data_IF_707551918339
#
_entry.id   IF_707551918339
#
_cell.length_a   1.000
_cell.length_b   1.000
_cell.length_c   1.000
_cell.angle_alpha   90.00
_cell.angle_beta   90.00
_cell.angle_gamma   90.00
#
_symmetry.space_group_name_H-M   'P 1'
#
loop_
_entity.id
_entity.type
_entity.pdbx_description
1 polymer ?
#
# COMPACT_ATOMS: atom_id res chain seq x y z
N UNK A 1 18.93 -22.53 52.38
CA UNK A 1 19.42 -21.91 50.93
C UNK A 1 18.66 -22.48 50.05
N UNK A 2 18.22 -23.97 50.07
CA UNK A 2 17.32 -24.13 48.99
C UNK A 2 15.80 -24.10 49.03
N UNK A 3 15.30 -23.78 49.90
CA UNK A 3 13.87 -22.93 49.28
C UNK A 3 13.96 -21.68 49.07
N UNK A 4 14.96 -20.46 49.16
CA UNK A 4 15.06 -19.35 48.35
C UNK A 4 15.27 -19.75 46.77
N UNK A 5 15.67 -20.66 46.06
CA UNK A 5 16.16 -20.53 45.01
C UNK A 5 14.75 -21.24 44.45
N UNK A 6 14.08 -22.25 45.01
CA UNK A 6 12.64 -22.55 44.64
C UNK A 6 12.01 -21.05 44.53
N UNK A 7 11.76 -20.15 45.37
CA UNK A 7 11.27 -19.01 45.23
C UNK A 7 11.56 -18.41 44.05
N UNK A 8 12.60 -17.96 43.89
CA UNK A 8 12.90 -17.70 43.00
C UNK A 8 13.11 -17.64 41.52
N UNK A 9 12.61 -19.34 41.39
CA UNK A 9 12.04 -20.15 40.02
C UNK A 9 10.80 -19.98 39.81
N UNK A 10 10.05 -20.15 40.82
CA UNK A 10 8.28 -19.46 41.03
C UNK A 10 8.09 -18.24 40.47
N UNK A 11 8.86 -17.29 40.60
CA UNK A 11 8.78 -16.26 39.77
C UNK A 11 9.08 -15.73 38.90
N UNK A 12 9.80 -16.84 38.69
CA UNK A 12 10.52 -17.01 37.13
C UNK A 12 9.42 -17.27 35.92
N UNK A 13 8.49 -18.63 36.60
CA UNK A 13 7.57 -19.11 35.63
C UNK A 13 6.31 -18.49 36.01
N UNK A 14 6.01 -17.59 36.76
CA UNK A 14 4.63 -16.84 36.70
C UNK A 14 4.65 -15.66 35.59
N UNK A 15 5.97 -15.27 35.96
CA UNK A 15 6.33 -13.86 34.52
C UNK A 15 5.95 -14.16 33.17
N UNK A 16 4.79 -15.05 32.63
CA UNK A 16 4.63 -15.83 31.40
C UNK A 16 4.57 -14.03 30.50
N UNK A 17 5.55 -14.24 29.55
CA UNK A 17 5.13 -13.20 28.41
C UNK A 17 4.02 -13.02 28.13
N UNK A 18 2.69 -12.56 28.25
CA UNK A 18 1.62 -12.07 27.78
C UNK A 18 1.79 -11.06 26.71
N UNK A 19 1.39 -11.58 25.75
CA UNK A 19 1.57 -10.49 24.17
C UNK A 19 0.03 -9.99 24.77
N UNK A 20 -0.21 -8.27 24.80
CA UNK A 20 -1.12 -7.30 24.58
C UNK A 20 -1.96 -7.97 23.61
N UNK A 21 -3.49 -8.31 23.97
CA UNK A 21 -4.25 -7.80 23.05
C UNK A 21 -4.98 -7.20 21.76
N UNK A 22 -4.70 -6.84 20.64
CA UNK A 22 -5.41 -5.90 19.93
C UNK A 22 -6.86 -6.34 20.14
N UNK A 23 -7.41 -4.87 20.67
CA UNK A 23 -8.94 -4.97 20.40
C UNK A 23 -9.23 -4.63 18.68
N UNK A 24 -10.69 -5.17 18.45
CA UNK A 24 -11.06 -4.29 16.93
C UNK A 24 -11.70 -3.38 17.09
N UNK A 25 -11.49 -1.98 16.61
CA UNK A 25 -12.25 -0.85 16.38
C UNK A 25 -14.01 -1.25 16.08
N UNK A 26 -14.26 -0.70 16.51
CA UNK A 26 -16.16 -0.45 16.54
C UNK A 26 -16.89 -1.29 15.43
N UNK A 27 -15.57 0.25 14.71
CA UNK A 27 -16.12 0.52 12.80
C UNK A 27 -15.50 -0.52 12.32
N UNK A 28 -14.81 -1.35 12.80
CA UNK A 28 -13.68 -2.15 11.76
C UNK A 28 -14.19 -3.93 12.29
N UNK A 29 -15.52 -3.81 13.17
CA UNK A 29 -16.14 -5.22 13.13
C UNK A 29 -17.10 -5.85 11.49
N UNK A 30 -17.18 -5.06 11.03
CA UNK A 30 -18.00 -5.20 9.34
C UNK A 30 -16.47 -5.76 8.75
N UNK A 31 -15.48 -5.68 8.59
CA UNK A 31 -14.46 -5.73 7.74
C UNK A 31 -13.93 -7.50 7.68
N UNK A 32 -14.31 -7.99 6.77
CA UNK A 32 -14.67 -9.83 6.84
C UNK A 32 -13.48 -10.13 5.75
N UNK A 33 -12.84 -11.37 5.90
CA UNK A 33 -11.83 -11.67 5.04
C UNK A 33 -12.99 -12.01 3.61
N UNK A 34 -12.04 -11.86 2.76
CA UNK A 34 -12.35 -12.76 1.44
C UNK A 34 -11.79 -13.77 0.57
N UNK A 35 -12.11 -14.51 -0.17
CA UNK A 35 -11.53 -15.74 -1.20
C UNK A 35 -11.32 -14.67 -2.40
N UNK A 36 -9.79 -15.77 -2.80
CA UNK A 36 -9.49 -15.00 -4.42
C UNK A 36 -10.40 -15.02 -5.78
N UNK A 37 -11.63 -16.06 -5.81
CA UNK A 37 -12.39 -16.32 -6.31
C UNK A 37 -13.99 -15.15 -6.30
N UNK A 38 -13.91 -14.84 -4.74
CA UNK A 38 -14.62 -13.55 -4.80
C UNK A 38 -14.94 -12.64 -4.86
N UNK A 39 -13.15 -12.21 -5.18
CA UNK A 39 -12.95 -10.38 -5.29
C UNK A 39 -13.20 -10.91 -6.79
N UNK A 40 -12.66 -11.77 -7.67
CA UNK A 40 -13.17 -11.98 -8.78
C UNK A 40 -14.69 -11.54 -9.33
N UNK A 41 -15.48 -12.05 -8.81
CA UNK A 41 -17.13 -12.58 -8.87
C UNK A 41 -17.47 -11.46 -8.03
N UNK A 42 -17.74 -10.78 -7.07
CA UNK A 42 -18.20 -9.84 -6.49
C UNK A 42 -17.75 -7.99 -7.28
N UNK A 43 -16.58 -8.08 -8.13
CA UNK A 43 -15.79 -7.06 -8.97
C UNK A 43 -15.62 -6.17 -7.58
N UNK A 44 -14.23 -6.71 -6.71
CA UNK A 44 -13.80 -5.50 -5.60
C UNK A 44 -12.68 -5.18 -6.12
N UNK A 45 -13.14 -4.10 -5.74
CA UNK A 45 -11.60 -3.11 -6.09
C UNK A 45 -10.71 -3.17 -4.85
N UNK A 46 -9.31 -2.91 -5.94
CA UNK A 46 -7.74 -3.30 -4.87
C UNK A 46 -7.50 -1.94 -4.02
N UNK A 47 -7.19 -2.02 -2.87
CA UNK A 47 -7.02 -0.88 -1.67
C UNK A 47 -5.27 -0.55 -2.06
N UNK A 48 -5.55 -1.64 -1.11
CA UNK A 48 -3.61 -1.40 -0.47
C UNK A 48 -3.18 -2.88 -0.33
N UNK A 49 -1.63 -3.27 -0.42
CA UNK A 49 -1.19 -4.49 0.23
C UNK A 49 -0.76 -3.82 1.44
N UNK A 50 -0.73 -4.79 2.99
CA UNK A 50 -0.16 -4.48 3.99
C UNK A 50 0.51 -5.65 4.43
N UNK A 51 1.56 -5.59 5.09
CA UNK A 51 2.37 -6.77 5.55
C UNK A 51 2.68 -6.90 7.20
N UNK A 52 2.01 -7.84 8.15
CA UNK A 52 1.98 -7.77 8.98
C UNK A 52 3.58 -8.67 9.85
N UNK A 53 4.12 -8.24 10.99
CA UNK A 53 5.33 -8.52 10.91
C UNK A 53 5.13 -9.56 12.48
N UNK A 54 5.81 -10.47 13.13
CA UNK A 54 5.79 -10.69 14.35
C UNK A 54 4.83 -10.98 15.14
N UNK A 55 3.65 -10.51 14.95
CA UNK A 55 2.04 -10.82 15.36
C UNK A 55 2.10 -11.80 16.56
N UNK A 56 1.16 -11.56 17.78
CA UNK A 56 1.00 -13.00 18.14
C UNK A 56 -0.62 -13.33 17.52
N UNK A 57 -0.32 -14.79 17.02
CA UNK A 57 -1.19 -15.62 16.51
C UNK A 57 -2.82 -14.89 16.70
N UNK A 58 -2.94 -14.43 18.02
CA UNK A 58 -4.64 -14.36 18.28
C UNK A 58 -4.53 -13.10 17.85
N UNK A 59 -3.94 -12.29 17.41
CA UNK A 59 -3.84 -10.52 17.14
C UNK A 59 -3.73 -10.14 15.51
N UNK A 60 -3.53 -11.16 14.85
CA UNK A 60 -3.54 -11.11 13.47
C UNK A 60 -4.94 -10.46 12.96
N UNK A 61 -5.80 -11.35 13.19
CA UNK A 61 -7.19 -10.67 12.51
C UNK A 61 -7.39 -9.25 13.06
N UNK A 62 -7.35 -9.22 14.38
CA UNK A 62 -7.96 -7.92 15.10
C UNK A 62 -7.23 -6.91 14.00
N UNK A 63 -5.76 -7.03 14.40
CA UNK A 63 -4.92 -5.77 13.03
C UNK A 63 -5.37 -5.82 11.97
N UNK A 64 -5.40 -6.55 10.82
CA UNK A 64 -5.85 -6.95 9.52
C UNK A 64 -7.12 -6.21 9.52
N UNK A 65 -8.26 -6.30 10.52
CA UNK A 65 -9.93 -5.74 10.17
C UNK A 65 -9.60 -4.32 10.59
N UNK A 66 -8.76 -3.60 11.85
CA UNK A 66 -8.34 -2.22 11.96
C UNK A 66 -7.69 -1.62 10.91
N UNK A 67 -6.75 -1.97 10.60
CA UNK A 67 -5.95 -1.83 9.09
C UNK A 67 -6.83 -1.72 8.14
N UNK A 68 -7.24 -2.82 7.69
CA UNK A 68 -8.09 -2.64 6.58
C UNK A 68 -9.11 -1.45 6.24
N UNK A 69 -9.66 -1.52 8.18
CA UNK A 69 -10.74 -0.47 8.03
C UNK A 69 -10.52 1.39 7.57
N UNK A 70 -9.23 1.24 8.35
CA UNK A 70 -8.28 2.41 8.29
C UNK A 70 -7.84 2.96 6.73
N UNK A 71 -7.60 1.87 6.26
CA UNK A 71 -6.97 1.85 4.95
C UNK A 71 -8.82 2.14 3.64
N UNK A 72 -10.24 2.34 4.15
CA UNK A 72 -10.89 2.37 3.80
C UNK A 72 -11.39 1.07 2.43
N UNK A 73 -11.05 0.07 3.31
CA UNK A 73 -11.53 -1.25 2.77
C UNK A 73 -12.26 -1.60 3.29
N UNK A 74 -13.59 -2.98 2.92
CA UNK A 74 -14.38 -3.31 3.70
C UNK A 74 -14.17 -5.29 3.90
N UNK A 75 -13.24 -5.13 3.08
CA UNK A 75 -12.63 -7.19 2.55
C UNK A 75 -10.90 -7.27 3.07
N UNK A 76 -10.63 -7.91 3.21
CA UNK A 76 -9.03 -8.60 3.47
C UNK A 76 -8.71 -9.73 2.71
N UNK A 77 -7.75 -10.01 2.25
CA UNK A 77 -7.32 -11.29 1.94
C UNK A 77 -5.73 -12.02 2.60
N UNK A 78 -5.52 -12.99 3.00
CA UNK A 78 -4.38 -13.10 3.05
C UNK A 78 -4.22 -13.77 1.98
N UNK A 79 -3.02 -12.82 1.55
CA UNK A 79 -2.17 -13.79 0.18
C UNK A 79 -0.94 -14.55 0.44
N UNK A 80 -0.06 -14.10 1.60
CA UNK A 80 0.91 -15.18 1.64
C UNK A 80 0.95 -15.22 3.63
N UNK A 81 1.26 -16.27 4.16
CA UNK A 81 1.71 -16.52 5.39
C UNK A 81 3.57 -16.67 5.47
N UNK A 82 3.63 -15.49 6.19
CA UNK A 82 5.32 -15.21 5.82
C UNK A 82 6.24 -16.22 6.75
N UNK A 83 5.30 -15.99 8.25
CA UNK A 83 5.82 -16.81 9.47
C UNK A 83 4.55 -17.66 10.35
N UNK A 84 5.09 -18.39 10.89
CA UNK A 84 3.77 -19.01 11.68
C UNK A 84 4.46 -19.35 13.24
N UNK A 85 3.82 -19.28 14.16
CA UNK A 85 3.94 -19.45 15.81
C UNK A 85 3.12 -20.65 16.11
N UNK A 86 3.37 -21.41 16.43
CA UNK A 86 2.89 -22.61 16.76
C UNK A 86 1.92 -23.08 15.86
N UNK A 87 2.28 -23.55 14.97
CA UNK A 87 1.64 -23.47 13.20
C UNK A 87 0.00 -22.80 12.91
N UNK A 88 0.36 -21.38 13.65
CA UNK A 88 -0.65 -20.45 13.23
C UNK A 88 -0.03 -19.22 12.85
N UNK A 89 -0.53 -18.45 12.24
CA UNK A 89 0.02 -16.93 11.21
C UNK A 89 0.38 -15.91 12.37
N UNK A 90 1.53 -15.90 12.22
CA UNK A 90 2.21 -14.63 12.90
C UNK A 90 2.54 -13.12 11.74
N UNK A 91 2.91 -13.80 11.05
CA UNK A 91 3.32 -13.03 9.89
C UNK A 91 2.77 -13.16 8.95
N UNK A 92 1.96 -11.92 8.34
CA UNK A 92 1.47 -12.43 6.90
C UNK A 92 1.55 -11.11 5.93
N UNK A 93 1.30 -11.88 4.56
CA UNK A 93 0.84 -10.11 3.71
C UNK A 93 -0.66 -10.45 3.61
N UNK A 94 -1.26 -9.13 3.45
CA UNK A 94 -2.73 -9.03 3.26
C UNK A 94 -2.96 -8.32 2.53
N UNK A 95 -3.73 -8.28 1.27
CA UNK A 95 -4.54 -7.78 0.33
C UNK A 95 -5.72 -7.04 0.74
N UNK A 96 -6.15 -5.96 1.08
CA UNK A 96 -7.28 -4.90 0.85
C UNK A 96 -8.59 -4.87 -0.19
N UNK A 97 -9.73 -5.15 0.49
CA UNK A 97 -10.13 -4.49 -0.79
C UNK A 97 -11.65 -4.08 -0.71
N UNK A 98 -12.21 -3.21 -1.60
CA UNK A 98 -13.80 -2.76 -1.32
C UNK A 98 -14.84 -3.41 -1.99
N UNK A 99 -15.77 -4.44 -1.71
CA UNK A 99 -16.80 -4.93 -2.36
C UNK A 99 -18.08 -4.34 -2.13
N UNK A 100 -18.90 -3.24 -2.90
CA UNK A 100 -20.23 -3.41 -3.00
C UNK A 100 -20.79 -2.39 -1.35
N UNK A 101 -21.40 -1.32 -1.33
CA UNK A 101 -23.05 -1.51 -1.55
C UNK A 101 -23.80 -0.11 -2.24
N UNK A 102 -22.97 0.10 -3.23
CA UNK A 102 -23.41 0.97 -4.21
C UNK A 102 -22.08 1.65 -4.96
N UNK A 103 -22.16 1.66 -6.28
CA UNK A 103 -21.08 2.06 -6.83
C UNK A 103 -20.76 3.67 -7.19
N UNK A 104 -20.04 4.15 -5.36
CA UNK A 104 -19.13 4.49 -5.31
C UNK A 104 -18.29 3.86 -6.17
N UNK A 105 -17.92 3.37 -7.20
CA UNK A 105 -17.07 4.71 -8.10
C UNK A 105 -16.35 5.43 -7.11
N UNK A 106 -15.05 5.41 -6.99
CA UNK A 106 -14.17 6.41 -6.73
C UNK A 106 -14.87 7.47 -7.89
N UNK A 107 -16.20 7.71 -8.17
CA UNK A 107 -16.49 9.19 -8.92
C UNK A 107 -15.45 10.14 -7.72
N UNK A 108 -14.93 10.70 -8.13
CA UNK A 108 -13.92 11.87 -7.66
C UNK A 108 -15.08 13.01 -7.56
N UNK A 109 -16.04 12.72 -6.80
CA UNK A 109 -17.24 13.62 -6.30
C UNK A 109 -16.51 14.36 -5.10
N UNK A 110 -16.17 16.38 -5.43
CA UNK A 110 -16.27 16.92 -6.27
C UNK A 110 -15.59 18.14 -6.24
N UNK A 111 -14.83 17.98 -7.52
CA UNK A 111 -14.39 19.78 -7.73
C UNK A 111 -12.67 19.30 -7.52
N UNK A 112 -12.09 18.59 -6.86
CA UNK A 112 -10.88 18.42 -6.93
C UNK A 112 -10.05 18.13 -8.38
N UNK A 113 -10.20 19.43 -9.65
CA UNK A 113 -8.91 19.05 -10.14
C UNK A 113 -7.66 18.91 -9.37
N UNK A 114 -7.15 17.42 -10.36
CA UNK A 114 -5.94 17.08 -9.51
C UNK A 114 -4.89 18.15 -9.48
N UNK A 115 -4.63 18.84 -8.73
CA UNK A 115 -3.53 19.86 -8.44
C UNK A 115 -2.64 19.56 -8.32
N UNK A 116 -1.57 20.38 -9.00
CA UNK A 116 0.16 20.03 -8.83
C UNK A 116 -0.14 20.44 -7.53
N UNK A 117 1.01 19.48 -7.01
CA UNK A 117 1.38 19.75 -5.15
C UNK A 117 2.77 20.63 -5.52
N UNK A 118 2.45 21.89 -4.60
CA UNK A 118 4.24 22.22 -4.17
C UNK A 118 4.67 21.83 -4.43
N UNK A 119 6.15 21.93 -5.79
CA UNK A 119 6.80 21.58 -6.23
C UNK A 119 6.60 20.26 -7.00
N UNK A 120 5.91 19.61 -7.30
CA UNK A 120 5.67 18.63 -8.12
C UNK A 120 5.37 19.45 -9.60
N UNK A 121 5.50 20.63 -9.93
CA UNK A 121 5.32 21.43 -10.92
C UNK A 121 7.10 21.30 -11.63
N UNK A 122 8.06 20.69 -11.35
CA UNK A 122 9.40 20.49 -11.86
C UNK A 122 9.49 19.54 -11.60
N UNK A 123 8.66 18.34 -11.99
CA UNK A 123 8.34 17.42 -12.52
C UNK A 123 7.79 17.08 -13.79
N UNK A 124 8.46 16.08 -14.76
CA UNK A 124 8.62 16.02 -16.22
C UNK A 124 8.76 14.94 -16.71
N UNK A 125 8.14 14.47 -17.69
CA UNK A 125 8.40 13.02 -18.72
C UNK A 125 9.96 13.09 -19.12
N UNK A 126 10.70 11.98 -19.11
CA UNK A 126 11.94 11.88 -19.73
C UNK A 126 11.60 10.69 -20.98
N UNK A 127 12.56 11.37 -22.43
CA UNK A 127 12.79 10.56 -23.32
C UNK A 127 13.55 9.80 -23.03
N UNK A 128 14.18 8.68 -23.45
CA UNK A 128 14.92 7.34 -23.55
C UNK A 128 16.11 7.91 -24.21
N UNK A 129 16.31 8.62 -24.80
CA UNK A 129 17.24 9.29 -24.99
C UNK A 129 18.00 10.05 -24.35
N UNK A 130 17.42 10.57 -23.43
CA UNK A 130 18.06 11.47 -22.26
C UNK A 130 18.79 10.28 -20.97
N UNK A 131 17.94 9.37 -21.01
CA UNK A 131 18.08 8.35 -20.19
C UNK A 131 19.64 7.93 -20.28
N UNK A 132 19.93 7.25 -21.25
CA UNK A 132 21.62 7.47 -21.89
C UNK A 132 22.54 8.03 -21.55
N UNK A 133 21.97 9.76 -21.22
CA UNK A 133 23.01 10.83 -21.62
C UNK A 133 23.27 11.46 -20.63
N UNK A 134 21.78 11.46 -19.47
CA UNK A 134 22.47 11.93 -18.22
C UNK A 134 21.87 11.24 -16.80
N UNK A 135 22.75 11.80 -15.75
CA UNK A 135 23.06 11.61 -14.16
C UNK A 135 21.89 11.40 -13.47
N UNK A 136 21.17 10.33 -14.25
CA UNK A 136 19.39 9.88 -13.77
C UNK A 136 19.46 8.27 -12.60
N UNK A 137 19.30 8.78 -11.57
CA UNK A 137 19.10 7.44 -11.27
C UNK A 137 17.68 6.61 -10.93
N UNK A 138 17.75 5.57 -11.59
CA UNK A 138 16.19 4.68 -11.00
C UNK A 138 15.88 5.02 -9.74
N UNK A 139 14.87 5.21 -9.25
CA UNK A 139 13.98 4.80 -7.43
C UNK A 139 13.37 3.93 -8.05
N UNK A 140 12.43 3.91 -8.46
CA UNK A 140 11.32 2.69 -8.30
C UNK A 140 10.58 2.58 -9.63
N UNK A 141 10.11 1.45 -9.93
CA UNK A 141 8.65 1.02 -10.84
C UNK A 141 7.28 1.54 -10.08
N UNK A 142 6.24 2.27 -10.79
CA UNK A 142 5.31 2.52 -9.74
C UNK A 142 3.67 2.21 -10.88
N UNK A 143 3.18 1.78 -10.72
CA UNK A 143 1.59 1.50 -10.97
C UNK A 143 0.50 2.34 -10.73
N UNK A 144 0.30 3.15 -11.91
CA UNK A 144 -0.89 4.56 -12.04
C UNK A 144 -2.10 3.47 -12.20
N UNK A 145 -3.44 3.57 -11.43
CA UNK A 145 -4.42 2.46 -11.93
C UNK A 145 -5.59 3.74 -11.89
N UNK A 146 -6.50 3.55 -12.77
CA UNK A 146 -7.89 4.62 -12.89
C UNK A 146 -7.59 6.03 -12.82
N UNK A 147 -6.48 6.44 -13.33
CA UNK A 147 -6.45 8.02 -13.45
C UNK A 147 -7.06 8.67 -14.77
N UNK A 148 -8.20 9.58 -14.57
CA UNK A 148 -8.80 9.70 -15.72
C UNK A 148 -7.40 10.82 -16.78
N UNK A 149 -7.83 10.26 -17.89
CA UNK A 149 -6.96 11.00 -19.48
C UNK A 149 -6.14 12.39 -19.12
N UNK A 150 -7.66 13.23 -18.83
CA UNK A 150 -7.23 14.59 -18.20
C UNK A 150 -6.40 14.61 -16.96
N UNK A 151 -6.23 13.82 -16.45
CA UNK A 151 -5.62 14.42 -14.79
C UNK A 151 -4.36 13.46 -14.74
N UNK A 152 -4.07 12.66 -15.83
CA UNK A 152 -3.01 11.24 -15.52
C UNK A 152 -1.66 11.76 -15.70
N UNK A 153 -1.37 13.27 -16.40
CA UNK A 153 -0.11 13.72 -15.82
C UNK A 153 0.18 14.58 -14.93
N UNK A 154 -1.16 15.07 -14.08
CA UNK A 154 -0.87 16.05 -12.96
C UNK A 154 -0.68 14.75 -11.51
N UNK A 155 -1.61 13.52 -11.75
CA UNK A 155 -1.02 12.67 -10.91
C UNK A 155 0.33 11.49 -10.88
N UNK A 156 0.94 11.35 -12.03
CA UNK A 156 1.94 10.87 -12.39
C UNK A 156 3.25 12.04 -11.75
N UNK A 157 3.10 13.60 -11.97
CA UNK A 157 4.01 14.54 -11.04
C UNK A 157 4.07 14.72 -9.86
N UNK A 158 2.53 14.43 -9.24
CA UNK A 158 2.49 14.12 -8.00
C UNK A 158 2.88 13.50 -7.06
N UNK A 159 2.84 12.18 -7.82
CA UNK A 159 3.05 10.50 -7.24
C UNK A 159 4.93 10.51 -7.42
N UNK A 160 5.58 11.50 -8.68
CA UNK A 160 6.76 10.84 -9.08
C UNK A 160 7.88 12.04 -7.83
N UNK A 161 6.85 13.28 -7.64
CA UNK A 161 7.35 14.01 -6.63
C UNK A 161 7.69 13.43 -4.69
N UNK A 162 6.30 13.06 -4.76
CA UNK A 162 6.22 12.08 -3.31
C UNK A 162 7.21 10.74 -3.12
N UNK A 163 7.47 10.22 -4.19
CA UNK A 163 8.46 8.82 -4.10
C UNK A 163 9.84 9.52 -4.35
N UNK A 164 9.87 10.75 -4.41
CA UNK A 164 11.31 11.36 -4.18
C UNK A 164 12.03 11.58 -5.55
N UNK A 165 11.61 11.78 -6.84
CA UNK A 165 11.96 11.70 -8.13
C UNK A 165 11.47 13.30 -8.88
N UNK A 166 12.23 13.26 -9.70
CA UNK A 166 11.97 14.84 -10.23
C UNK A 166 11.72 14.39 -12.03
N UNK A 167 11.41 13.16 -12.49
CA UNK A 167 11.68 12.48 -13.77
C UNK A 167 10.57 11.24 -13.78
N UNK A 168 10.07 11.11 -14.74
CA UNK A 168 9.32 9.78 -15.43
C UNK A 168 8.87 9.61 -16.45
N UNK A 169 8.89 7.92 -16.60
CA UNK A 169 8.80 7.53 -17.60
C UNK A 169 7.99 6.02 -17.66
N UNK A 170 6.78 6.73 -18.36
CA UNK A 170 5.63 5.49 -18.89
C UNK A 170 6.54 3.93 -20.14
N UNK A 171 6.83 2.84 -19.01
CA UNK A 171 7.00 2.27 -19.77
C UNK A 171 6.00 1.05 -20.25
N UNK A 172 4.51 1.39 -19.83
CA UNK A 172 3.33 0.48 -20.45
C UNK A 172 2.50 1.09 -20.05
N UNK A 173 1.74 0.78 -20.94
CA UNK A 173 -0.14 1.13 -20.56
C UNK A 173 -1.08 0.04 -20.34
N UNK A 174 -1.33 0.05 -19.58
CA UNK A 174 -2.14 -1.28 -18.41
C UNK A 174 -3.62 -1.17 -19.24
N UNK A 175 -4.34 -0.10 -19.18
CA UNK A 175 -5.80 -0.24 -19.67
C UNK A 175 -5.90 0.95 -20.87
N UNK A 176 -6.70 1.13 -21.32
CA UNK A 176 -7.34 2.14 -22.63
C UNK A 176 -8.24 2.27 -22.54
N UNK A 177 -8.94 3.42 -22.35
CA UNK A 177 -10.72 3.54 -22.66
C UNK A 177 -10.40 4.71 -23.75
N UNK A 178 -11.42 4.77 -24.99
CA UNK A 178 -11.77 5.63 -25.80
C UNK A 178 -10.03 6.38 -26.61
N UNK A 179 -9.03 5.56 -26.91
CA UNK A 179 -8.10 5.20 -26.96
C UNK A 179 -7.21 6.24 -26.22
N UNK A 180 -7.82 6.53 -25.26
CA UNK A 180 -6.84 7.61 -23.80
C UNK A 180 -6.23 6.75 -22.80
N UNK A 181 -4.91 6.22 -22.19
CA UNK A 181 -4.47 5.73 -21.34
C UNK A 181 -5.13 6.08 -19.45
N UNK A 182 -5.42 4.90 -19.64
CA UNK A 182 -6.69 4.97 -17.78
C UNK A 182 -5.31 4.47 -16.90
N UNK A 183 -4.51 3.58 -17.20
CA UNK A 183 -3.67 3.10 -16.40
C UNK A 183 -2.52 3.18 -16.82
N UNK A 184 -1.09 3.20 -16.01
CA UNK A 184 0.01 3.38 -16.70
C UNK A 184 1.42 2.66 -15.70
N UNK A 185 2.60 1.98 -15.98
CA UNK A 185 3.34 1.73 -15.47
C UNK A 185 3.93 2.65 -15.82
N UNK A 186 5.02 3.82 -14.57
CA UNK A 186 6.00 4.56 -15.05
C UNK A 186 7.06 4.25 -14.13
N UNK A 187 8.16 4.45 -14.65
CA UNK A 187 9.86 4.38 -13.77
C UNK A 187 9.68 6.02 -13.33
N UNK A 188 9.86 6.02 -12.35
CA UNK A 188 10.56 7.08 -11.54
C UNK A 188 12.09 7.63 -11.52
N UNK A 189 12.40 8.63 -11.85
CA UNK A 189 13.60 9.36 -11.96
C UNK A 189 14.14 10.19 -10.83
N UNK A 190 15.26 10.20 -9.97
CA UNK A 190 16.25 11.48 -9.25
C UNK A 190 17.24 11.77 -10.63
N UNK A 191 16.94 12.44 -11.49
CA UNK A 191 18.07 13.49 -12.23
C UNK A 191 18.47 14.12 -11.19
N UNK A 192 20.04 14.55 -11.23
CA UNK A 192 20.52 16.21 -10.76
C UNK A 192 20.14 16.89 -11.61
N UNK A 193 19.84 18.02 -11.18
CA UNK A 193 19.86 19.26 -11.88
C UNK A 193 21.32 19.82 -12.10
N UNK A 194 20.94 20.28 -13.18
CA UNK A 194 22.35 20.90 -13.48
C UNK A 194 22.22 22.13 -13.64
N UNK A 195 22.35 22.57 -12.60
CA UNK A 195 22.45 23.86 -11.42
C UNK A 195 23.25 24.52 -12.31
N UNK A 196 23.10 26.15 -13.44
CA UNK A 196 23.45 26.66 -14.16
C UNK A 196 24.79 27.04 -13.06
N UNK A 197 25.65 26.74 -13.22
CA UNK A 197 26.72 27.90 -12.29
C UNK A 197 26.82 28.74 -13.89
N UNK A 198 25.75 29.94 -13.36
CA UNK A 198 26.45 31.35 -13.90
C UNK A 198 27.77 32.06 -12.98
#
# INVERSE_FOLDING_TARGET
MKKFFIALFAVLILGGCATKKVPVMSQAKNVTPISESSVISQKCDFVEVYTLADSHPNNVVPVLKNEAYLAGANRYLISEVTKTRRNRPSSVIAEFYRCNPHQTKKKLTIESQIKLIPGAQNVSPIAFAEVENNSCKILTTHVFKEVSSEDLEVELANQTYMLGGNRFHITKLIDTEDGQAKSVVADIYRCKHRTVNY
#
